data_IF_201251669707
#
_entry.id   IF_201251669707
#
_cell.length_a   1.000
_cell.length_b   1.000
_cell.length_c   1.000
_cell.angle_alpha   90.00
_cell.angle_beta   90.00
_cell.angle_gamma   90.00
#
_symmetry.space_group_name_H-M   'P 1'
#
loop_
_entity.id
_entity.type
_entity.pdbx_description
1 polymer ?
#
# COMPACT_ATOMS: atom_id res chain seq x y z
N UNK A 1 -3.90 -38.47 1.20
CA UNK A 1 -3.34 -36.99 0.79
C UNK A 1 -4.13 -36.41 2.51
N UNK A 2 -3.04 -36.06 3.41
CA UNK A 2 -3.13 -35.33 4.69
C UNK A 2 -3.54 -34.08 4.54
N UNK A 3 -4.76 -34.03 5.51
CA UNK A 3 -5.45 -32.67 5.75
C UNK A 3 -4.95 -32.41 7.12
N UNK A 4 -3.93 -31.10 6.77
CA UNK A 4 -3.16 -30.26 7.96
C UNK A 4 -4.74 -29.68 8.42
N UNK A 5 -4.86 -29.73 9.58
CA UNK A 5 -6.05 -29.05 10.49
C UNK A 5 -5.05 -28.16 11.83
N UNK A 6 -5.40 -26.62 11.11
CA UNK A 6 -4.22 -25.76 12.19
C UNK A 6 -5.19 -25.18 13.13
N UNK A 7 -4.81 -25.77 14.64
CA UNK A 7 -4.97 -25.60 15.48
C UNK A 7 -5.69 -23.52 15.69
N UNK A 8 -4.68 -22.93 15.01
CA UNK A 8 -4.44 -21.25 15.28
C UNK A 8 -5.16 -20.11 14.12
N UNK A 9 -5.97 -21.53 13.08
CA UNK A 9 -7.25 -21.22 12.05
C UNK A 9 -8.59 -21.42 12.11
N UNK A 10 -9.70 -20.56 12.96
CA UNK A 10 -10.49 -20.46 13.42
C UNK A 10 -11.41 -19.26 12.65
N UNK A 11 -12.93 -19.66 12.55
CA UNK A 11 -13.66 -18.55 11.84
C UNK A 11 -14.50 -17.97 12.75
N UNK A 12 -14.24 -16.62 12.76
CA UNK A 12 -14.58 -15.50 13.86
C UNK A 12 -16.07 -15.91 13.98
N UNK A 13 -16.44 -16.19 13.22
CA UNK A 13 -18.25 -16.29 13.48
C UNK A 13 -19.21 -17.81 13.97
N UNK A 14 -18.17 -18.96 14.05
CA UNK A 14 -18.52 -19.79 14.30
C UNK A 14 -17.71 -20.61 15.38
N UNK A 15 -16.32 -20.54 15.07
CA UNK A 15 -15.00 -20.76 16.24
C UNK A 15 -14.73 -22.37 15.16
N UNK A 16 -15.17 -23.01 13.97
CA UNK A 16 -14.81 -24.36 13.47
C UNK A 16 -13.73 -23.91 12.81
N UNK A 17 -12.56 -24.83 12.74
CA UNK A 17 -11.44 -25.00 12.64
C UNK A 17 -11.15 -24.81 11.00
N UNK A 18 -10.65 -24.62 10.84
CA UNK A 18 -10.33 -23.94 8.86
C UNK A 18 -9.13 -25.28 8.56
N UNK A 19 -9.19 -25.72 7.35
CA UNK A 19 -8.15 -26.12 7.04
C UNK A 19 -7.45 -25.51 5.91
N UNK A 20 -6.04 -25.71 5.73
CA UNK A 20 -5.76 -24.62 4.49
C UNK A 20 -5.36 -25.87 3.65
N UNK A 21 -5.88 -25.56 2.23
CA UNK A 21 -5.24 -26.51 1.25
C UNK A 21 -4.36 -25.27 0.49
N UNK A 22 -3.15 -26.72 0.15
CA UNK A 22 -1.64 -25.72 -0.16
C UNK A 22 -1.97 -25.28 -1.55
N UNK A 23 -1.79 -24.06 -2.10
CA UNK A 23 -1.96 -23.14 -3.43
C UNK A 23 -0.99 -23.72 -4.17
N UNK A 24 -0.71 -24.60 -4.87
CA UNK A 24 0.23 -25.50 -5.89
C UNK A 24 0.35 -24.69 -7.05
N UNK A 25 1.25 -23.31 -6.65
CA UNK A 25 2.12 -22.16 -7.68
C UNK A 25 2.60 -20.97 -6.59
N UNK A 26 4.07 -21.70 -6.47
CA UNK A 26 5.39 -20.68 -6.12
C UNK A 26 6.33 -21.69 -6.49
N UNK A 27 6.68 -21.27 -8.10
CA UNK A 27 7.81 -22.04 -8.45
C UNK A 27 8.47 -20.66 -8.78
N UNK A 28 9.26 -20.04 -7.66
CA UNK A 28 10.97 -19.04 -7.72
C UNK A 28 11.66 -19.66 -9.17
N UNK A 29 11.28 -18.95 -10.20
CA UNK A 29 11.79 -18.65 -11.47
C UNK A 29 12.78 -17.71 -11.95
N UNK A 30 13.84 -17.87 -11.75
CA UNK A 30 15.14 -17.23 -12.70
C UNK A 30 14.95 -17.78 -13.99
N UNK A 31 15.11 -16.78 -14.68
CA UNK A 31 15.04 -16.90 -16.33
C UNK A 31 16.45 -17.34 -16.60
N UNK A 32 16.98 -18.37 -17.49
CA UNK A 32 16.22 -18.14 -19.31
C UNK A 32 16.50 -19.53 -19.78
N UNK A 33 15.65 -18.98 -20.90
CA UNK A 33 15.91 -19.76 -22.24
C UNK A 33 14.93 -21.41 -22.92
N UNK A 34 14.50 -21.19 -23.91
CA UNK A 34 13.24 -21.35 -24.77
C UNK A 34 12.76 -22.80 -25.43
N UNK A 35 11.97 -23.42 -24.98
CA UNK A 35 11.65 -24.66 -25.40
C UNK A 35 10.27 -24.52 -25.51
N UNK A 36 9.10 -25.65 -26.47
CA UNK A 36 7.83 -25.23 -27.29
C UNK A 36 7.08 -26.51 -26.46
N UNK A 37 6.45 -26.56 -25.12
CA UNK A 37 6.25 -27.41 -24.90
C UNK A 37 4.33 -27.24 -24.64
N UNK A 38 3.78 -27.50 -25.43
CA UNK A 38 2.24 -27.82 -25.40
C UNK A 38 1.20 -27.80 -24.44
N UNK A 39 0.23 -27.04 -24.47
CA UNK A 39 -1.17 -27.02 -24.02
C UNK A 39 -1.27 -27.83 -22.84
N UNK A 40 -1.72 -27.08 -21.66
CA UNK A 40 -2.14 -27.62 -19.99
C UNK A 40 -3.05 -26.82 -20.07
N UNK A 41 -4.11 -27.39 -20.04
CA UNK A 41 -5.68 -26.45 -19.36
C UNK A 41 -5.88 -25.48 -19.36
N UNK A 42 -6.76 -24.84 -19.85
CA UNK A 42 -7.58 -23.35 -19.78
C UNK A 42 -7.79 -23.03 -18.44
N UNK A 43 -6.62 -23.10 -17.72
CA UNK A 43 -6.84 -21.66 -16.26
C UNK A 43 -6.11 -20.28 -16.87
N UNK A 44 -7.07 -19.50 -17.04
CA UNK A 44 -6.76 -18.20 -17.45
C UNK A 44 -5.63 -17.43 -17.29
N UNK A 45 -4.66 -17.93 -17.80
CA UNK A 45 -2.96 -17.29 -17.48
C UNK A 45 -3.51 -15.77 -17.09
N UNK A 46 -3.42 -14.85 -16.02
CA UNK A 46 -3.73 -13.44 -16.20
C UNK A 46 -3.06 -12.79 -17.14
N UNK A 47 -3.80 -11.48 -17.53
CA UNK A 47 -3.48 -11.23 -18.71
C UNK A 47 -1.93 -10.48 -18.53
N UNK A 48 -1.18 -10.79 -19.46
CA UNK A 48 0.38 -9.97 -19.50
C UNK A 48 0.12 -8.43 -18.86
N UNK A 49 1.31 -8.37 -18.10
CA UNK A 49 1.23 -7.01 -17.37
C UNK A 49 1.35 -5.79 -18.47
N UNK A 50 1.72 -6.33 -19.82
CA UNK A 50 1.96 -5.35 -20.86
C UNK A 50 0.54 -4.85 -21.04
N UNK A 51 -0.49 -5.83 -21.44
CA UNK A 51 -1.61 -5.29 -21.49
C UNK A 51 -2.88 -5.09 -20.79
N UNK A 52 -2.15 -5.29 -19.42
CA UNK A 52 -2.93 -4.12 -18.45
C UNK A 52 -2.67 -3.10 -18.68
N UNK A 53 -1.79 -2.37 -18.49
CA UNK A 53 -0.77 -1.49 -18.58
C UNK A 53 -1.38 -0.97 -19.85
N UNK A 54 -1.45 -1.37 -21.07
CA UNK A 54 -1.71 -0.80 -22.60
C UNK A 54 -2.45 0.15 -22.37
N UNK A 55 -3.62 0.36 -21.16
CA UNK A 55 -4.42 1.38 -21.06
C UNK A 55 -4.33 3.06 -20.45
N UNK A 56 -2.64 2.19 -20.28
CA UNK A 56 -2.38 3.56 -19.30
C UNK A 56 -0.61 3.72 -20.20
N UNK A 57 -0.71 3.67 -21.06
CA UNK A 57 0.86 3.46 -21.75
C UNK A 57 0.71 4.79 -22.54
N UNK A 58 -0.13 5.83 -22.80
CA UNK A 58 -0.56 6.93 -23.06
C UNK A 58 -0.51 8.34 -22.33
N UNK A 59 -0.87 7.81 -20.83
CA UNK A 59 -1.39 8.67 -19.75
C UNK A 59 -0.03 9.41 -19.32
N UNK A 60 -0.19 10.88 -19.52
CA UNK A 60 0.80 11.82 -19.36
C UNK A 60 0.40 12.15 -17.49
N UNK A 61 1.05 12.06 -16.75
CA UNK A 61 0.80 12.52 -15.24
C UNK A 61 1.21 14.33 -15.87
N UNK A 62 -0.14 14.46 -15.28
CA UNK A 62 -0.76 16.58 -15.38
C UNK A 62 0.31 16.87 -14.70
N UNK A 63 1.81 17.35 -14.99
CA UNK A 63 2.40 18.50 -14.39
C UNK A 63 2.15 19.65 -13.84
N UNK A 64 0.78 20.14 -14.26
CA UNK A 64 0.35 21.59 -13.83
C UNK A 64 -0.47 20.90 -12.61
N UNK A 65 -1.41 19.64 -12.58
CA UNK A 65 -1.81 19.55 -11.40
C UNK A 65 -1.03 19.48 -10.30
N UNK A 66 0.02 18.47 -10.81
CA UNK A 66 0.96 17.97 -9.37
C UNK A 66 1.78 19.11 -8.85
N UNK A 67 2.10 19.84 -9.87
CA UNK A 67 2.39 21.26 -9.17
C UNK A 67 1.82 22.11 -8.27
N UNK A 68 0.53 22.15 -8.42
CA UNK A 68 -0.24 22.81 -7.99
C UNK A 68 -0.58 21.82 -6.87
N UNK A 69 -0.75 20.77 -6.52
CA UNK A 69 -0.81 20.14 -5.21
C UNK A 69 0.27 20.14 -4.60
N UNK A 70 1.36 20.10 -4.73
CA UNK A 70 2.64 20.36 -4.31
C UNK A 70 2.46 21.51 -3.37
N UNK A 71 2.45 22.70 -4.05
CA UNK A 71 2.26 24.55 -3.94
C UNK A 71 1.38 24.18 -2.19
N UNK A 72 0.04 23.79 -2.64
CA UNK A 72 -0.70 23.85 -1.77
C UNK A 72 -0.06 22.96 -0.16
N UNK A 73 0.48 21.97 -0.47
CA UNK A 73 1.22 21.09 0.41
C UNK A 73 2.08 22.10 1.56
N UNK A 74 2.98 22.15 0.47
CA UNK A 74 3.93 23.08 1.27
C UNK A 74 3.43 24.38 1.86
N UNK A 75 2.25 25.30 1.46
CA UNK A 75 1.92 26.30 2.11
C UNK A 75 0.85 26.06 3.33
N UNK A 76 0.21 24.31 3.30
CA UNK A 76 -0.11 23.80 4.60
C UNK A 76 0.87 23.60 5.84
N UNK A 77 1.81 22.95 5.36
CA UNK A 77 3.03 22.82 6.45
C UNK A 77 3.53 23.73 6.79
N UNK A 78 3.65 24.84 6.19
CA UNK A 78 4.54 26.39 6.42
C UNK A 78 3.37 26.98 7.27
N UNK A 79 2.03 27.13 7.03
CA UNK A 79 0.81 27.44 8.19
C UNK A 79 0.80 26.97 9.56
N UNK A 80 1.09 25.39 9.08
CA UNK A 80 1.33 24.62 11.25
C UNK A 80 2.31 24.73 11.63
N UNK A 81 3.41 24.89 10.85
CA UNK A 81 4.70 25.54 11.71
C UNK A 81 4.83 26.87 12.14
N UNK A 82 4.40 28.03 11.70
CA UNK A 82 4.03 29.08 11.87
C UNK A 82 2.73 29.08 13.44
N UNK A 83 1.91 28.29 13.21
CA UNK A 83 0.64 27.91 14.36
C UNK A 83 1.23 27.08 15.55
N UNK A 84 2.37 26.37 14.63
CA UNK A 84 2.71 26.05 16.19
C UNK A 84 4.07 26.33 16.91
N UNK A 85 4.68 27.34 16.14
CA UNK A 85 5.66 28.62 16.81
C UNK A 85 4.63 29.44 17.83
N UNK A 86 3.82 30.00 16.77
CA UNK A 86 2.67 30.85 17.95
C UNK A 86 2.14 30.02 18.86
N UNK A 87 1.98 28.95 19.06
CA UNK A 87 1.43 28.16 20.24
C UNK A 87 2.70 27.89 21.78
N UNK A 88 3.46 27.59 20.87
CA UNK A 88 4.69 27.90 21.77
C UNK A 88 5.33 29.22 22.95
N UNK A 89 5.32 30.16 21.28
CA UNK A 89 5.45 31.29 22.38
C UNK A 89 4.24 31.79 23.35
N UNK A 90 3.00 31.97 22.87
CA UNK A 90 1.86 31.79 23.58
C UNK A 90 1.96 30.88 24.89
N UNK A 91 2.46 29.63 25.40
CA UNK A 91 2.70 28.73 26.28
C UNK A 91 3.71 29.73 27.20
N UNK A 92 4.92 29.96 26.40
CA UNK A 92 5.84 30.69 26.87
C UNK A 92 5.77 31.70 27.67
N UNK A 93 4.63 32.99 27.27
CA UNK A 93 4.18 34.04 27.73
C UNK A 93 3.23 33.71 29.31
N UNK A 94 2.33 32.93 28.88
CA UNK A 94 1.89 32.62 29.89
C UNK A 94 2.61 31.72 31.28
N UNK A 95 3.35 30.86 31.34
CA UNK A 95 3.95 30.33 31.87
C UNK A 95 4.79 31.38 32.76
N UNK A 96 5.36 32.56 32.31
CA UNK A 96 6.22 33.73 32.85
C UNK A 96 5.55 34.18 33.58
N UNK A 97 3.68 34.80 32.80
CA UNK A 97 3.26 35.39 34.04
C UNK A 97 2.93 35.19 35.08
N UNK A 98 2.59 33.56 35.07
CA UNK A 98 2.36 32.65 36.05
C UNK A 98 2.98 32.74 37.18
N UNK A 99 4.72 32.63 36.69
CA UNK A 99 5.66 32.36 37.61
C UNK A 99 6.02 34.16 38.00
N UNK A 100 5.34 35.07 37.80
CA UNK A 100 5.68 36.32 37.80
C UNK A 100 4.65 36.83 39.01
N UNK A 101 3.50 36.20 39.13
CA UNK A 101 2.40 36.53 40.22
C UNK A 101 2.50 35.65 41.55
#
# INVERSE_FOLDING_TARGET
>A
MSRDSHPGLRCPHCQTALTLVPAAGSQTTTVPSPTPFALIREEASPPPIAEVLAPYAGRVKDTTTALRGAAKVRASLDRARQAGSQRRTTQKAARRAFRSA
#
